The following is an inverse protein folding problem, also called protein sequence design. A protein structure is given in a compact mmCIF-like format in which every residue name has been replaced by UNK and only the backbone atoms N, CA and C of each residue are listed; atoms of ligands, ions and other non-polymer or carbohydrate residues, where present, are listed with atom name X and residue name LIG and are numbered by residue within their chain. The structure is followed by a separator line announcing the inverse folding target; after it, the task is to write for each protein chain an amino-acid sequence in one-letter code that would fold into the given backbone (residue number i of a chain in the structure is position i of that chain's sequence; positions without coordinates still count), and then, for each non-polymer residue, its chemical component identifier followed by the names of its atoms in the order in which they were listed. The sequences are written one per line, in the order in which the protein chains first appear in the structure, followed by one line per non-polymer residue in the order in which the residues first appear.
data_IF_455548191915
#
_entry.id   IF_455548191915
#
_cell.length_a   1.000
_cell.length_b   1.000
_cell.length_c   1.000
_cell.angle_alpha   90.00
_cell.angle_beta   90.00
_cell.angle_gamma   90.00
#
_symmetry.space_group_name_H-M   'P 1'
#
loop_
_entity.id
_entity.type
_entity.pdbx_description
1 polymer ?
#
# COMPACT_ATOMS: atom_id res chain seq x y z
N UNK A 1 -7.18 -23.59 -34.73
CA UNK A 1 -7.57 -23.51 -32.97
C UNK A 1 -6.74 -23.29 -32.14
N UNK A 2 -5.83 -24.43 -32.39
CA UNK A 2 -4.60 -24.19 -31.17
C UNK A 2 -3.96 -22.73 -30.69
N UNK A 3 -3.70 -22.52 -31.74
CA UNK A 3 -2.87 -21.02 -31.98
C UNK A 3 -3.93 -20.05 -30.94
N UNK A 4 -4.77 -19.40 -30.79
CA UNK A 4 -6.07 -18.98 -30.79
C UNK A 4 -6.11 -19.20 -29.00
N UNK A 5 -5.66 -20.05 -28.74
CA UNK A 5 -6.08 -20.94 -27.28
C UNK A 5 -4.15 -20.46 -26.61
N UNK A 6 -2.91 -20.56 -27.22
CA UNK A 6 -2.05 -20.26 -26.75
C UNK A 6 -1.72 -18.61 -26.86
N UNK A 7 -2.71 -17.81 -27.74
CA UNK A 7 -3.02 -16.02 -27.68
C UNK A 7 -3.41 -15.58 -26.40
N UNK A 8 -4.69 -16.76 -25.87
CA UNK A 8 -5.37 -16.29 -24.67
C UNK A 8 -4.56 -16.74 -23.08
N UNK A 9 -4.08 -17.71 -23.30
CA UNK A 9 -2.99 -18.12 -22.08
C UNK A 9 -1.99 -17.27 -22.26
N UNK A 10 -1.46 -16.78 -22.98
CA UNK A 10 -0.40 -15.51 -23.42
C UNK A 10 -0.87 -14.00 -22.46
N UNK A 11 -1.77 -13.65 -22.99
CA UNK A 11 -2.75 -12.47 -22.37
C UNK A 11 -2.88 -12.43 -21.24
N UNK A 12 -3.47 -13.68 -20.79
CA UNK A 12 -4.01 -14.27 -18.99
C UNK A 12 -2.57 -14.16 -18.22
N UNK A 13 -1.70 -14.64 -18.62
CA UNK A 13 -0.03 -14.71 -18.03
C UNK A 13 0.34 -12.82 -18.17
N UNK A 14 -0.09 -12.30 -19.07
CA UNK A 14 0.49 -10.60 -19.34
C UNK A 14 -0.14 -9.98 -18.27
N UNK A 15 -1.50 -10.15 -17.82
CA UNK A 15 -2.33 -9.40 -17.13
C UNK A 15 -2.05 -10.05 -15.62
N UNK A 16 -1.82 -11.00 -15.31
CA UNK A 16 -0.92 -11.70 -13.64
C UNK A 16 0.13 -10.82 -13.41
N UNK A 17 1.01 -11.05 -14.66
CA UNK A 17 2.60 -10.12 -14.54
C UNK A 17 2.10 -9.07 -13.72
N UNK A 18 0.84 -8.02 -14.72
CA UNK A 18 0.55 -6.71 -14.29
C UNK A 18 0.29 -6.17 -13.25
N UNK A 19 -0.67 -7.17 -12.72
CA UNK A 19 -1.62 -7.47 -11.35
C UNK A 19 -0.43 -7.62 -10.55
N UNK A 20 0.25 -8.82 -10.16
CA UNK A 20 1.77 -9.16 -9.09
C UNK A 20 2.54 -7.55 -9.00
N UNK A 21 2.58 -6.98 -10.42
CA UNK A 21 3.03 -5.64 -10.02
C UNK A 21 3.03 -4.49 -8.92
N UNK A 22 1.62 -4.30 -9.46
CA UNK A 22 0.67 -3.29 -8.50
C UNK A 22 0.62 -3.96 -7.35
N UNK A 23 0.60 -5.26 -6.69
CA UNK A 23 0.10 -5.52 -5.56
C UNK A 23 1.94 -5.71 -4.69
N UNK A 24 2.77 -5.52 -5.23
CA UNK A 24 4.00 -5.84 -4.51
C UNK A 24 4.47 -3.81 -4.18
N UNK A 25 3.91 -3.27 -5.22
CA UNK A 25 4.23 -1.62 -5.39
C UNK A 25 3.49 -1.05 -3.84
N UNK A 26 2.19 -1.45 -4.04
CA UNK A 26 1.79 -1.55 -2.68
C UNK A 26 1.84 -1.83 -1.22
N UNK A 27 2.85 -3.44 -0.85
CA UNK A 27 3.37 -4.02 -0.21
C UNK A 27 4.39 -2.92 0.12
N UNK A 28 5.72 -2.82 -0.99
CA UNK A 28 6.43 -1.78 -0.41
C UNK A 28 5.74 -0.64 -0.39
N UNK A 29 4.69 0.64 -0.42
CA UNK A 29 4.34 1.54 -0.45
C UNK A 29 5.10 2.23 1.56
N UNK A 30 5.79 2.90 1.14
CA UNK A 30 6.37 3.24 2.42
C UNK A 30 5.50 3.89 3.84
N UNK A 31 4.42 4.44 3.17
CA UNK A 31 3.14 4.82 3.98
C UNK A 31 2.50 3.42 4.72
N UNK A 32 2.06 2.47 4.05
CA UNK A 32 1.29 1.54 4.26
C UNK A 32 2.32 0.46 5.60
N UNK A 33 3.57 0.39 5.20
CA UNK A 33 4.92 -0.43 6.08
C UNK A 33 5.41 0.28 6.85
N UNK A 34 5.18 1.71 6.92
CA UNK A 34 5.23 2.53 8.17
C UNK A 34 3.81 2.49 8.92
N UNK A 35 2.94 2.12 8.23
CA UNK A 35 1.59 1.96 9.16
C UNK A 35 2.11 1.26 9.83
N UNK A 36 2.46 -0.52 9.57
CA UNK A 36 2.20 -1.58 9.90
C UNK A 36 2.98 -2.11 11.17
N UNK A 37 4.08 -1.20 10.52
CA UNK A 37 5.83 -1.60 11.72
C UNK A 37 5.87 -0.40 12.93
N UNK A 38 4.87 0.62 12.67
CA UNK A 38 4.71 1.49 13.82
C UNK A 38 3.70 1.68 14.42
N UNK A 39 3.68 0.73 15.78
CA UNK A 39 2.42 1.38 16.68
C UNK A 39 2.32 2.91 16.49
N UNK A 40 1.41 3.50 16.55
CA UNK A 40 0.80 4.18 16.80
C UNK A 40 0.82 4.96 18.10
N UNK A 41 1.48 5.27 18.57
CA UNK A 41 1.64 5.59 20.36
C UNK A 41 1.14 7.08 20.45
N UNK A 42 1.23 7.92 19.09
CA UNK A 42 0.64 8.86 19.49
C UNK A 42 0.75 9.76 17.95
N UNK A 43 -0.31 10.51 17.61
CA UNK A 43 -0.57 11.36 16.66
C UNK A 43 -0.38 12.93 17.01
N UNK A 44 0.69 13.83 16.09
CA UNK A 44 1.17 15.14 16.36
C UNK A 44 0.31 15.75 15.33
N UNK A 45 -1.11 16.61 15.52
CA UNK A 45 -1.61 17.53 14.97
C UNK A 45 -0.62 19.04 15.03
N UNK A 46 -0.36 19.58 13.80
CA UNK A 46 0.10 21.11 13.76
C UNK A 46 -0.91 21.58 13.31
N UNK A 47 -1.22 23.30 13.96
CA UNK A 47 -2.30 24.07 13.36
C UNK A 47 -1.48 25.33 12.62
N UNK A 48 -1.82 26.09 11.60
CA UNK A 48 -0.94 27.05 11.12
C UNK A 48 -0.19 28.12 11.96
N UNK A 49 -0.56 28.66 13.16
CA UNK A 49 0.09 29.28 14.29
C UNK A 49 1.43 28.77 14.19
N UNK A 50 1.45 27.04 14.44
CA UNK A 50 2.83 26.60 14.65
C UNK A 50 2.43 26.06 16.08
N UNK A 51 1.76 26.30 16.64
CA UNK A 51 1.06 25.46 18.41
C UNK A 51 1.05 23.80 17.35
N UNK A 52 1.47 22.84 18.36
CA UNK A 52 0.70 21.45 18.04
C UNK A 52 0.21 20.91 19.27
N UNK A 53 -0.81 20.05 18.84
CA UNK A 53 -1.07 18.92 19.86
C UNK A 53 -0.24 17.65 19.71
N UNK A 54 -0.04 16.93 20.63
CA UNK A 54 0.85 15.71 20.62
C UNK A 54 -0.56 14.38 21.34
N UNK A 55 -1.38 14.06 20.99
CA UNK A 55 -2.72 13.12 21.17
C UNK A 55 -1.50 11.40 21.56
N UNK A 56 -1.48 11.08 22.61
CA UNK A 56 -0.93 9.67 22.90
C UNK A 56 -2.30 8.80 22.87
N UNK A 57 -2.12 8.01 21.92
CA UNK A 57 -2.96 7.02 21.42
C UNK A 57 -2.96 5.52 22.64
N UNK A 58 -2.66 5.49 23.96
CA UNK A 58 -2.49 4.77 24.62
C UNK A 58 -3.27 3.98 25.79
N UNK A 59 -4.60 4.96 25.53
CA UNK A 59 -5.63 4.79 26.22
C UNK A 59 -7.21 4.54 25.62
N UNK A 60 -6.84 3.61 24.63
CA UNK A 60 -8.34 2.26 24.39
C UNK A 60 -8.40 1.12 24.16
#
# INVERSE_FOLDING_TARGET
MMALLVIGIVLFLIAIILLSKNIKEIQTDPIIYGMEKHEFNSCTCFADDGQYTTIALSDY
#
